data_IF_656196448617
#
_entry.id   IF_656196448617
#
_cell.length_a   1.000
_cell.length_b   1.000
_cell.length_c   1.000
_cell.angle_alpha   90.00
_cell.angle_beta   90.00
_cell.angle_gamma   90.00
#
_symmetry.space_group_name_H-M   'P 1'
#
loop_
_entity.id
_entity.type
_entity.pdbx_description
1 polymer ?
#
# COMPACT_ATOMS: atom_id res chain seq x y z
N UNK A 1 -0.38 -2.87 -15.68
CA UNK A 1 -1.35 -1.87 -16.20
C UNK A 1 -1.03 -0.07 -15.92
N UNK A 2 -1.09 0.60 -16.50
CA UNK A 2 -1.15 1.86 -16.70
C UNK A 2 -2.43 2.78 -16.08
N UNK A 3 -2.61 3.49 -14.81
CA UNK A 3 -3.29 4.13 -14.13
C UNK A 3 -3.50 5.07 -14.68
N UNK A 4 -4.71 5.66 -14.92
CA UNK A 4 -5.22 7.15 -15.33
C UNK A 4 -6.10 7.91 -13.59
N UNK A 5 -5.34 9.50 -14.06
CA UNK A 5 -6.32 10.05 -13.06
C UNK A 5 -6.55 11.55 -13.94
N UNK A 6 -7.71 12.38 -13.95
CA UNK A 6 -8.52 13.31 -14.52
C UNK A 6 -8.72 14.82 -13.68
N UNK A 7 -8.60 15.30 -14.15
CA UNK A 7 -8.51 16.71 -13.33
C UNK A 7 -9.23 17.51 -14.44
N UNK A 8 -10.72 18.86 -13.99
CA UNK A 8 -11.07 19.62 -14.83
C UNK A 8 -10.27 21.10 -14.48
N UNK A 9 -10.20 21.40 -15.05
CA UNK A 9 -9.23 23.12 -14.96
C UNK A 9 -10.13 23.55 -16.17
N UNK A 10 -11.39 24.90 -15.81
CA UNK A 10 -11.99 25.27 -16.72
C UNK A 10 -12.58 24.43 -17.92
N UNK A 11 -12.44 24.86 -19.01
CA UNK A 11 -12.80 24.20 -20.20
C UNK A 11 -11.39 23.11 -20.22
N UNK A 12 -10.40 22.78 -19.65
CA UNK A 12 -9.59 21.94 -19.95
C UNK A 12 -9.62 20.56 -18.99
N UNK A 13 -9.56 19.56 -19.83
CA UNK A 13 -9.46 18.16 -19.07
C UNK A 13 -8.17 17.92 -19.03
N UNK A 14 -7.43 17.71 -17.95
CA UNK A 14 -5.86 17.47 -17.10
C UNK A 14 -6.20 15.68 -17.15
N UNK A 15 -5.09 14.75 -18.18
CA UNK A 15 -5.32 13.57 -17.92
C UNK A 15 -4.03 13.07 -17.86
N UNK A 16 -3.60 12.79 -16.53
CA UNK A 16 -2.22 11.60 -16.16
C UNK A 16 -2.43 10.40 -15.77
N UNK A 17 -1.28 9.60 -16.64
CA UNK A 17 -1.14 8.32 -16.95
C UNK A 17 0.16 8.16 -15.97
N UNK A 18 -0.13 6.96 -15.23
CA UNK A 18 0.70 6.82 -14.19
C UNK A 18 1.48 5.32 -14.35
N UNK A 19 2.73 5.22 -14.20
CA UNK A 19 3.88 3.99 -14.11
C UNK A 19 3.75 3.70 -12.32
N UNK A 20 4.96 3.45 -12.20
CA UNK A 20 5.39 2.23 -10.64
C UNK A 20 6.15 3.51 -10.09
N UNK A 21 6.32 4.76 -10.69
CA UNK A 21 6.78 5.85 -10.11
C UNK A 21 5.76 7.15 -9.52
N UNK A 22 6.63 7.75 -8.92
CA UNK A 22 6.18 8.68 -7.88
C UNK A 22 5.46 10.45 -8.78
N UNK A 23 5.32 10.38 -9.92
CA UNK A 23 5.41 10.95 -11.16
C UNK A 23 4.46 10.12 -12.34
N UNK A 24 3.65 11.28 -12.99
CA UNK A 24 3.04 10.81 -14.25
C UNK A 24 3.96 10.70 -15.68
N UNK A 25 4.04 9.09 -16.26
CA UNK A 25 4.44 9.31 -17.08
C UNK A 25 4.06 10.26 -18.38
N UNK A 26 2.53 10.33 -18.23
CA UNK A 26 1.88 11.43 -19.27
C UNK A 26 1.36 12.00 -18.78
N UNK A 27 1.45 13.50 -19.36
CA UNK A 27 -0.03 14.17 -19.00
C UNK A 27 -0.63 14.81 -20.69
N UNK A 28 -1.48 14.93 -20.23
CA UNK A 28 -2.43 15.02 -21.49
C UNK A 28 -3.87 16.26 -21.12
N UNK A 29 -3.60 17.09 -21.58
CA UNK A 29 -4.76 18.48 -21.72
C UNK A 29 -5.06 18.48 -22.88
N UNK A 30 -6.87 18.59 -22.79
CA UNK A 30 -7.23 18.35 -23.89
C UNK A 30 -8.91 19.15 -23.72
N UNK A 31 -8.97 20.16 -24.25
CA UNK A 31 -10.46 20.68 -24.47
C UNK A 31 -11.95 20.42 -25.19
N UNK A 32 -12.42 20.34 -25.36
CA UNK A 32 -13.93 20.47 -26.51
C UNK A 32 -14.49 21.42 -26.84
N UNK A 33 -13.84 22.69 -25.85
CA UNK A 33 -14.18 23.85 -26.15
C UNK A 33 -13.43 24.48 -27.29
N UNK A 34 -13.99 25.07 -28.47
CA UNK A 34 -13.38 25.38 -29.54
C UNK A 34 -12.86 26.75 -29.17
N UNK A 35 -13.65 27.40 -28.65
CA UNK A 35 -12.73 28.73 -28.22
C UNK A 35 -11.43 28.59 -27.31
N UNK A 36 -11.81 27.81 -26.55
CA UNK A 36 -10.46 27.63 -25.49
C UNK A 36 -9.62 26.99 -26.13
N UNK A 37 -9.63 26.28 -27.39
CA UNK A 37 -8.73 25.53 -28.22
C UNK A 37 -8.20 26.59 -29.21
N UNK A 38 -8.83 27.39 -29.80
CA UNK A 38 -8.25 28.44 -30.33
C UNK A 38 -7.41 29.24 -29.69
N UNK A 39 -7.50 29.99 -28.67
CA UNK A 39 -6.79 30.91 -27.32
C UNK A 39 -5.75 30.13 -27.00
N UNK A 40 -6.00 28.69 -27.11
CA UNK A 40 -4.89 27.82 -26.45
C UNK A 40 -4.60 27.79 -25.00
N UNK A 41 -3.77 27.00 -24.34
CA UNK A 41 -4.14 26.97 -22.77
C UNK A 41 -2.87 27.72 -22.04
N UNK A 42 -3.55 29.15 -21.63
CA UNK A 42 -2.67 30.10 -20.68
C UNK A 42 -2.06 29.59 -19.54
N UNK A 43 -1.03 30.20 -19.14
CA UNK A 43 -0.54 30.21 -17.95
C UNK A 43 -1.46 30.09 -16.66
N UNK A 44 -2.68 31.09 -16.66
CA UNK A 44 -3.38 31.28 -15.32
C UNK A 44 -3.95 29.53 -15.42
N UNK A 45 -4.63 28.91 -16.05
CA UNK A 45 -5.14 27.60 -16.12
C UNK A 45 -3.96 26.38 -15.83
N UNK A 46 -2.13 26.78 -16.73
CA UNK A 46 -1.80 26.07 -15.93
C UNK A 46 -0.87 25.85 -14.29
N UNK A 47 -0.91 27.02 -13.75
CA UNK A 47 -1.16 27.34 -12.60
C UNK A 47 -2.16 26.50 -11.43
N UNK A 48 -3.29 26.66 -12.69
CA UNK A 48 -4.63 25.57 -11.89
C UNK A 48 -4.21 24.06 -11.59
N UNK A 49 -3.52 23.81 -12.49
CA UNK A 49 -3.25 22.40 -12.36
C UNK A 49 -2.76 22.10 -10.97
N UNK A 50 -3.38 21.02 -10.11
CA UNK A 50 -2.64 20.87 -9.27
C UNK A 50 -2.21 19.59 -9.20
N UNK A 51 -0.67 19.86 -9.77
CA UNK A 51 -0.19 18.51 -9.73
C UNK A 51 0.66 17.83 -8.45
N UNK A 52 0.57 18.49 -8.09
CA UNK A 52 1.05 18.60 -6.26
C UNK A 52 0.00 17.50 -6.03
N UNK A 53 -1.45 17.31 -6.31
CA UNK A 53 -2.08 16.96 -5.80
C UNK A 53 -2.31 15.47 -6.17
N UNK A 54 -1.97 15.35 -7.46
CA UNK A 54 -2.15 14.53 -8.31
C UNK A 54 -0.95 13.26 -7.58
N UNK A 55 0.61 14.03 -7.43
CA UNK A 55 1.47 13.14 -7.16
C UNK A 55 1.68 13.06 -5.76
N UNK A 56 0.81 13.67 -4.74
CA UNK A 56 0.50 13.10 -3.31
C UNK A 56 -0.31 12.28 -3.22
N UNK A 57 -1.47 11.82 -4.41
CA UNK A 57 -1.99 10.94 -4.61
C UNK A 57 -1.49 9.45 -5.01
N UNK A 58 -1.11 10.11 -6.06
CA UNK A 58 -0.33 8.86 -6.49
C UNK A 58 1.34 8.16 -5.51
N UNK A 59 1.67 9.06 -4.24
CA UNK A 59 2.71 8.34 -3.59
C UNK A 59 2.22 7.74 -2.59
N UNK A 60 0.29 8.16 -2.12
CA UNK A 60 -0.10 7.76 -1.03
C UNK A 60 -0.57 6.33 -1.69
N UNK A 61 -0.99 6.37 -2.99
CA UNK A 61 -1.36 4.79 -3.09
C UNK A 61 0.26 4.18 -4.04
N UNK A 62 1.27 4.21 -3.94
CA UNK A 62 2.77 3.74 -4.13
C UNK A 62 3.48 3.07 -2.97
N UNK A 63 2.54 3.72 -1.92
CA UNK A 63 3.57 3.08 -0.41
C UNK A 63 2.67 2.26 -0.14
N UNK A 64 0.98 2.65 0.18
CA UNK A 64 0.13 1.40 -0.20
C UNK A 64 0.24 -0.03 -0.82
N UNK A 65 0.83 0.30 -2.48
CA UNK A 65 1.58 -0.98 -2.64
C UNK A 65 2.70 -1.47 -2.25
N UNK A 66 3.25 -0.94 -1.97
CA UNK A 66 5.03 -1.00 -1.56
C UNK A 66 4.14 -1.72 0.10
N UNK A 67 4.06 -1.23 0.50
CA UNK A 67 3.27 -1.77 1.91
C UNK A 67 2.43 -3.02 2.04
N UNK A 68 1.56 -3.37 0.95
CA UNK A 68 0.67 -4.20 0.56
C UNK A 68 1.92 -5.45 0.25
N UNK A 69 3.12 -5.68 -0.85
CA UNK A 69 4.33 -6.51 -0.90
C UNK A 69 5.27 -6.47 0.20
N UNK A 70 5.27 -5.79 0.87
CA UNK A 70 6.02 -6.21 2.08
C UNK A 70 4.85 -7.09 3.50
N UNK A 71 3.54 -6.84 3.38
CA UNK A 71 2.94 -7.80 4.06
C UNK A 71 3.12 -8.95 3.18
N UNK A 72 2.52 -9.27 2.24
CA UNK A 72 2.71 -10.26 1.48
C UNK A 72 4.15 -11.34 1.48
N UNK A 73 5.16 -10.49 1.55
CA UNK A 73 6.53 -11.22 1.83
C UNK A 73 6.79 -11.49 2.97
N UNK A 74 6.11 -10.97 4.46
CA UNK A 74 6.56 -11.02 5.37
C UNK A 74 5.41 -12.75 5.80
N UNK A 75 4.18 -12.45 5.20
CA UNK A 75 3.02 -13.65 5.04
C UNK A 75 3.84 -14.82 4.82
N UNK A 76 4.51 -14.55 3.34
CA UNK A 76 5.24 -15.40 2.73
C UNK A 76 6.19 -16.57 3.75
N UNK A 77 7.37 -15.38 4.31
CA UNK A 77 8.49 -16.14 5.11
C UNK A 77 7.47 -16.69 6.52
N UNK A 78 6.37 -16.04 6.88
CA UNK A 78 6.09 -16.70 8.07
C UNK A 78 5.51 -18.36 7.77
N UNK A 79 5.18 -18.46 6.50
CA UNK A 79 4.52 -19.50 6.15
C UNK A 79 5.80 -20.65 5.92
N UNK A 80 6.96 -20.16 5.67
CA UNK A 80 8.06 -20.74 5.29
C UNK A 80 8.91 -21.65 6.82
N UNK A 81 7.97 -21.12 7.94
CA UNK A 81 8.62 -21.40 9.14
C UNK A 81 7.20 -21.99 9.64
N UNK A 82 6.02 -22.44 9.09
CA UNK A 82 4.39 -22.39 9.71
C UNK A 82 4.56 -24.00 9.01
N UNK A 83 4.55 -24.56 8.15
CA UNK A 83 4.60 -26.00 7.59
C UNK A 83 5.47 -26.98 8.49
N UNK A 84 5.13 -27.19 9.19
CA UNK A 84 5.94 -28.55 10.52
C UNK A 84 5.67 -28.20 11.53
N UNK A 85 5.24 -28.68 12.31
CA UNK A 85 5.67 -29.82 13.39
C UNK A 85 4.52 -30.34 14.54
N UNK A 86 4.28 -31.48 14.83
CA UNK A 86 3.28 -31.67 15.96
C UNK A 86 4.53 -31.39 17.19
N UNK A 87 5.19 -30.62 16.83
CA UNK A 87 6.33 -30.23 18.02
C UNK A 87 6.55 -28.67 18.01
N UNK A 88 7.34 -28.05 19.20
CA UNK A 88 7.62 -26.91 19.81
C UNK A 88 7.72 -25.85 18.44
N UNK A 89 7.15 -24.89 18.13
CA UNK A 89 7.72 -23.64 17.13
C UNK A 89 9.02 -23.18 17.44
N UNK A 90 9.92 -22.95 16.58
CA UNK A 90 10.74 -22.44 16.50
C UNK A 90 10.75 -20.67 17.17
N UNK A 91 12.35 -20.44 16.97
CA UNK A 91 12.28 -18.78 17.75
C UNK A 91 12.26 -18.21 16.15
N UNK A 92 12.43 -18.72 14.83
CA UNK A 92 12.57 -18.56 13.40
C UNK A 92 10.84 -18.32 13.47
N UNK A 93 10.09 -19.14 14.17
CA UNK A 93 8.79 -18.76 13.69
C UNK A 93 8.33 -17.59 14.24
N UNK A 94 8.88 -17.39 15.98
CA UNK A 94 8.23 -15.77 16.47
C UNK A 94 8.55 -14.98 16.17
N UNK A 95 9.73 -14.78 15.39
CA UNK A 95 10.65 -13.87 14.69
C UNK A 95 9.43 -13.42 13.33
N UNK A 96 9.38 -14.26 12.80
CA UNK A 96 8.93 -14.08 11.23
C UNK A 96 6.75 -13.74 11.31
N UNK A 97 6.73 -14.15 12.45
CA UNK A 97 4.99 -13.64 13.02
C UNK A 97 5.21 -12.05 13.72
N UNK A 98 6.17 -11.45 14.51
CA UNK A 98 6.33 -10.51 14.65
C UNK A 98 6.30 -9.52 13.47
N UNK A 99 7.41 -9.78 12.74
CA UNK A 99 7.80 -9.39 11.59
C UNK A 99 6.31 -8.58 10.76
N UNK A 100 5.56 -10.20 10.21
CA UNK A 100 4.38 -9.96 9.28
C UNK A 100 3.46 -9.43 10.32
N UNK A 101 3.04 -9.73 11.65
CA UNK A 101 2.76 -8.75 12.28
C UNK A 101 2.30 -7.03 12.40
N UNK A 102 4.17 -6.51 12.37
CA UNK A 102 4.24 -5.15 12.41
C UNK A 102 4.10 -4.33 10.92
N UNK A 103 4.16 -5.35 9.76
CA UNK A 103 4.12 -4.99 8.27
C UNK A 103 2.49 -5.01 7.90
N UNK A 104 1.64 -6.03 8.95
CA UNK A 104 -0.33 -5.96 8.71
C UNK A 104 -0.23 -5.02 9.18
N UNK A 105 0.10 -3.99 10.47
CA UNK A 105 -0.51 -3.19 11.51
C UNK A 105 -0.12 -1.67 10.96
N UNK A 106 0.97 -1.83 9.95
CA UNK A 106 1.87 -0.49 9.32
C UNK A 106 -0.06 -0.39 8.18
N UNK A 107 -0.15 -1.54 7.62
CA UNK A 107 -0.91 -1.24 6.26
C UNK A 107 -2.49 -1.40 6.93
N UNK A 108 -2.65 -2.71 7.69
CA UNK A 108 -4.38 -2.87 8.06
C UNK A 108 -4.26 -2.76 9.32
N UNK A 109 -4.92 -1.44 9.59
CA UNK A 109 -5.10 -0.40 10.87
C UNK A 109 -5.94 -1.25 11.92
N UNK A 110 -6.86 -1.97 11.39
CA UNK A 110 -7.96 -2.46 12.10
C UNK A 110 -7.92 -4.15 12.51
N UNK A 111 -7.37 -4.46 11.95
CA UNK A 111 -7.47 -6.07 12.28
C UNK A 111 -6.37 -6.93 11.75
N UNK A 112 -5.45 -6.90 12.12
CA UNK A 112 -3.89 -8.01 11.53
C UNK A 112 -3.67 -9.25 12.07
N UNK A 113 -4.69 -9.60 13.44
CA UNK A 113 -4.57 -10.74 13.95
C UNK A 113 -5.35 -11.35 12.93
N UNK A 114 -7.00 -11.27 12.66
CA UNK A 114 -7.11 -12.04 11.86
C UNK A 114 -7.00 -12.27 10.37
N UNK A 115 -6.58 -11.33 10.23
CA UNK A 115 -5.77 -11.35 9.00
C UNK A 115 -4.37 -12.82 8.68
N UNK A 116 -3.68 -12.63 9.93
CA UNK A 116 -2.79 -13.57 10.06
C UNK A 116 -3.33 -15.05 10.13
N UNK A 117 -4.31 -14.78 10.99
CA UNK A 117 -5.45 -16.11 11.42
C UNK A 117 -5.78 -16.98 10.06
N UNK A 118 -6.08 -15.83 8.81
CA UNK A 118 -6.45 -16.35 7.79
C UNK A 118 -5.21 -16.97 6.97
N UNK A 119 -4.34 -16.10 7.15
CA UNK A 119 -3.33 -16.88 6.21
C UNK A 119 -2.38 -17.82 6.23
N UNK A 120 -2.26 -18.00 7.53
CA UNK A 120 -1.91 -19.22 8.16
C UNK A 120 -2.68 -20.78 8.60
N UNK A 121 -4.24 -20.33 8.37
CA UNK A 121 -4.97 -21.39 8.69
C UNK A 121 -4.87 -21.71 10.23
N UNK A 122 -4.49 -20.33 10.85
CA UNK A 122 -4.82 -21.15 12.42
C UNK A 122 -5.86 -20.40 12.79
N UNK A 123 -6.61 -20.54 14.28
CA UNK A 123 -7.40 -19.37 14.77
C UNK A 123 -6.47 -18.46 15.66
N UNK A 124 -7.29 -17.17 15.62
CA UNK A 124 -6.82 -16.10 16.20
C UNK A 124 -6.49 -15.93 17.56
N UNK A 125 -7.20 -16.48 17.69
CA UNK A 125 -6.60 -16.94 19.74
C UNK A 125 -5.22 -17.71 19.79
N UNK A 126 -5.03 -18.58 19.07
CA UNK A 126 -3.48 -19.01 18.87
C UNK A 126 -2.56 -17.91 17.96
N UNK A 127 -3.22 -17.43 17.27
CA UNK A 127 -1.76 -15.87 16.52
C UNK A 127 -1.68 -15.01 17.80
N UNK A 128 -2.45 -14.56 18.75
CA UNK A 128 -2.28 -13.86 19.99
C UNK A 128 -1.42 -14.64 20.79
N UNK A 129 -1.33 -15.83 21.24
CA UNK A 129 -0.48 -16.51 21.85
C UNK A 129 0.47 -16.62 21.26
N UNK A 130 0.93 -16.74 20.37
CA UNK A 130 2.28 -16.54 19.91
C UNK A 130 2.68 -15.23 19.51
N UNK A 131 1.81 -13.97 19.05
CA UNK A 131 2.56 -13.00 19.22
C UNK A 131 2.18 -12.62 20.68
N UNK A 132 1.68 -13.00 21.70
CA UNK A 132 2.44 -13.10 23.32
C UNK A 132 3.77 -13.53 23.58
N UNK A 133 4.31 -14.74 23.03
CA UNK A 133 5.46 -15.54 23.32
C UNK A 133 6.30 -14.79 22.31
N UNK A 134 6.14 -13.83 21.16
CA UNK A 134 6.97 -13.34 20.17
C UNK A 134 7.11 -12.06 21.01
N UNK A 135 6.36 -11.22 21.84
CA UNK A 135 6.69 -10.21 22.81
C UNK A 135 7.81 -10.62 24.33
N UNK A 136 7.04 -11.74 24.80
CA UNK A 136 8.13 -12.10 25.95
C UNK A 136 9.49 -13.06 25.48
N UNK A 137 10.19 -13.16 23.61
CA UNK A 137 10.98 -13.21 23.23
C UNK A 137 12.28 -11.92 22.75
N UNK A 138 11.37 -11.00 22.92
CA UNK A 138 12.04 -9.35 22.48
C UNK A 138 11.64 -9.04 20.79
N UNK A 139 10.91 -10.47 20.48
CA UNK A 139 10.78 -10.06 18.76
C UNK A 139 9.91 -9.19 18.15
N UNK A 140 9.04 -8.45 19.28
CA UNK A 140 7.95 -7.78 18.95
C UNK A 140 7.63 -6.72 20.01
N UNK A 141 7.66 -5.40 20.15
CA UNK A 141 7.76 -4.29 20.95
C UNK A 141 6.09 -4.26 22.27
N UNK A 142 6.01 -4.07 22.86
CA UNK A 142 4.84 -3.77 24.01
C UNK A 142 3.94 -2.88 23.41
N UNK A 143 2.71 -2.99 22.92
CA UNK A 143 2.23 -1.97 22.46
C UNK A 143 1.68 -0.71 23.82
#
# INVERSE_FOLDING_TARGET
MAEETTQQVGPWLVRAVWGAGPFPMELHITTDDAEAAAHGITQTVLREVQLNRLVAFAGHRLKAVEAADAVADAVMALNTHSTGAKGSLSEDYYRALAEAYSACRAVFMRHPVKYLAEETGRNAGTIRNHLTKARKLGYLEGD
#
